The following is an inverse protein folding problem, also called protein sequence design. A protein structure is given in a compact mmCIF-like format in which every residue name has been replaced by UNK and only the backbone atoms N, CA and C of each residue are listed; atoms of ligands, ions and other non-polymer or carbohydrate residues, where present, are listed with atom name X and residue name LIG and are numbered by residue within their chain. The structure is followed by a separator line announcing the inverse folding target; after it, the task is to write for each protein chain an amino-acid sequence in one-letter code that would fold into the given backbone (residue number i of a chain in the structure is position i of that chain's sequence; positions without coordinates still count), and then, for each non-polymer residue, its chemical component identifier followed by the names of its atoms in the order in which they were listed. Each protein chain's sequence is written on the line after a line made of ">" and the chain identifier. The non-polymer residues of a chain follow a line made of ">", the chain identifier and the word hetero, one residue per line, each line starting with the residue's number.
data_IF_879800325429
#
_entry.id   IF_879800325429
#
_cell.length_a   1.000
_cell.length_b   1.000
_cell.length_c   1.000
_cell.angle_alpha   90.00
_cell.angle_beta   90.00
_cell.angle_gamma   90.00
#
_symmetry.space_group_name_H-M   'P 1'
#
loop_
_entity.id
_entity.type
_entity.pdbx_description
1 polymer ?
#
# COMPACT_ATOMS: atom_id res chain seq x y z
N UNK A 1 24.38 -11.56 -18.47
CA UNK A 1 23.82 -11.17 -17.62
C UNK A 1 22.15 -11.59 -17.32
N UNK A 2 22.11 -12.02 -16.73
CA UNK A 2 20.09 -11.51 -16.57
C UNK A 2 20.14 -10.03 -16.24
N UNK A 3 18.86 -9.96 -16.52
CA UNK A 3 18.72 -8.31 -16.28
C UNK A 3 18.14 -8.61 -14.48
N UNK A 4 18.47 -7.49 -13.65
CA UNK A 4 18.38 -7.56 -12.52
C UNK A 4 16.63 -7.13 -12.45
N UNK A 5 16.21 -7.92 -11.46
CA UNK A 5 14.27 -7.64 -11.21
C UNK A 5 14.42 -6.31 -10.38
N UNK A 6 13.26 -5.40 -11.04
CA UNK A 6 13.02 -4.46 -10.44
C UNK A 6 12.45 -4.62 -9.13
N UNK A 7 13.22 -3.74 -8.14
CA UNK A 7 12.47 -3.26 -6.60
C UNK A 7 11.15 -2.53 -6.27
N UNK A 8 10.58 -3.45 -5.55
CA UNK A 8 9.18 -3.06 -4.83
C UNK A 8 9.53 -2.65 -3.66
N UNK A 9 9.04 -0.98 -2.94
CA UNK A 9 8.71 -1.07 -1.42
C UNK A 9 7.15 -0.95 -1.44
N UNK A 10 7.20 -1.93 -0.54
CA UNK A 10 5.71 -1.83 -0.37
C UNK A 10 5.22 -1.45 1.37
N UNK A 11 4.74 0.25 0.98
CA UNK A 11 4.16 1.00 2.52
C UNK A 11 3.01 0.63 2.96
N UNK A 12 2.70 0.24 4.23
CA UNK A 12 1.95 -0.15 4.91
C UNK A 12 1.61 -1.42 4.55
N UNK A 13 2.62 -2.49 4.89
CA UNK A 13 2.46 -3.76 3.50
C UNK A 13 1.45 -4.71 5.09
N UNK A 14 1.58 -4.92 5.86
CA UNK A 14 0.95 -5.63 6.83
C UNK A 14 1.55 -6.96 6.71
N UNK A 15 0.33 -7.94 6.47
CA UNK A 15 0.85 -9.41 6.23
C UNK A 15 1.70 -9.80 5.03
N UNK A 16 1.42 -8.70 4.15
CA UNK A 16 2.04 -8.74 2.59
C UNK A 16 0.89 -9.74 1.81
N UNK A 17 0.00 -8.98 1.43
CA UNK A 17 -0.88 -9.59 0.36
C UNK A 17 -0.82 -8.87 -0.77
N UNK A 18 -0.31 -7.29 -0.79
CA UNK A 18 -0.08 -7.18 -2.50
C UNK A 18 1.43 -7.24 -2.46
N UNK A 19 2.02 -7.47 -1.56
CA UNK A 19 3.62 -7.44 -1.94
C UNK A 19 3.78 -9.34 -2.54
N UNK A 20 2.79 -10.50 -2.20
CA UNK A 20 2.65 -11.44 -2.86
C UNK A 20 2.29 -11.27 -3.95
N UNK A 21 1.49 -10.61 -4.81
CA UNK A 21 1.21 -10.35 -5.72
C UNK A 21 2.07 -9.84 -6.83
N UNK A 22 2.96 -8.55 -6.33
CA UNK A 22 4.06 -8.24 -6.90
C UNK A 22 5.11 -8.76 -7.16
N UNK A 23 5.64 -9.89 -6.51
CA UNK A 23 6.72 -10.74 -6.38
C UNK A 23 6.30 -11.93 -7.42
N UNK A 24 5.10 -11.98 -7.15
CA UNK A 24 4.63 -13.13 -8.84
C UNK A 24 4.64 -12.25 -10.20
N UNK A 25 4.50 -10.95 -9.70
CA UNK A 25 4.62 -10.35 -11.46
C UNK A 25 5.99 -10.01 -11.65
N UNK A 26 7.27 -10.29 -10.60
CA UNK A 26 8.75 -10.37 -11.15
C UNK A 26 9.11 -9.35 -10.24
N UNK A 27 8.59 -8.77 -9.37
CA UNK A 27 9.63 -7.52 -8.87
C UNK A 27 10.07 -8.60 -6.95
N UNK A 28 11.19 -7.74 -6.61
CA UNK A 28 11.78 -7.90 -5.36
C UNK A 28 10.75 -7.00 -4.35
N UNK A 29 10.68 -7.51 -3.83
CA UNK A 29 9.46 -6.68 -2.43
C UNK A 29 10.45 -6.33 -1.09
N UNK A 30 10.01 -5.73 -1.12
CA UNK A 30 10.67 -5.32 0.68
C UNK A 30 9.41 -4.12 1.32
N UNK A 31 9.17 -5.01 1.95
CA UNK A 31 7.33 -4.24 3.23
C UNK A 31 7.85 -3.53 4.03
N UNK A 32 7.22 -2.29 4.12
CA UNK A 32 7.52 -1.36 5.60
C UNK A 32 6.34 -1.66 6.36
N UNK A 33 6.23 -1.55 7.31
CA UNK A 33 5.12 -1.15 8.25
C UNK A 33 5.74 -0.71 9.82
N UNK A 34 4.58 0.16 10.46
CA UNK A 34 4.75 0.60 11.83
C UNK A 34 5.46 -0.66 13.16
N UNK A 35 4.25 -1.45 12.68
CA UNK A 35 3.67 -2.76 13.73
C UNK A 35 4.85 -3.95 12.93
N UNK A 36 5.33 -4.94 14.05
CA UNK A 36 5.84 -5.86 13.53
C UNK A 36 4.70 -6.91 12.58
N UNK A 37 5.39 -7.60 11.53
CA UNK A 37 4.52 -8.40 10.46
C UNK A 37 5.60 -9.75 11.03
N UNK A 38 5.36 -10.70 11.62
CA UNK A 38 5.87 -11.93 11.96
C UNK A 38 5.96 -12.76 10.45
N UNK A 39 4.67 -12.87 10.25
CA UNK A 39 4.10 -13.56 9.03
C UNK A 39 3.99 -12.75 7.55
N UNK A 40 5.18 -11.79 7.26
CA UNK A 40 5.58 -11.39 6.20
C UNK A 40 7.03 -11.70 5.58
N UNK A 41 6.06 -12.36 4.33
CA UNK A 41 7.22 -13.56 3.52
C UNK A 41 8.62 -13.04 3.11
N UNK A 42 8.54 -11.85 2.64
CA UNK A 42 9.92 -11.22 1.82
C UNK A 42 10.80 -9.92 3.30
N UNK A 43 11.74 -9.52 2.39
CA UNK A 43 12.57 -8.70 3.32
C UNK A 43 11.44 -7.65 3.88
N UNK A 44 11.30 -7.22 5.51
CA UNK A 44 10.79 -6.28 6.41
C UNK A 44 11.68 -5.23 6.91
N UNK A 45 10.79 -4.02 7.01
CA UNK A 45 11.64 -2.94 7.55
C UNK A 45 10.28 -3.14 8.47
N UNK A 46 10.55 -2.55 9.93
CA UNK A 46 9.89 -2.14 10.87
C UNK A 46 10.09 -0.53 11.38
N UNK A 47 9.51 0.19 10.89
CA UNK A 47 9.47 1.60 10.76
C UNK A 47 8.08 2.41 10.31
N UNK A 48 8.05 3.67 10.84
CA UNK A 48 6.82 4.93 10.13
C UNK A 48 7.09 4.93 8.78
N UNK A 49 6.42 5.14 7.62
CA UNK A 49 6.36 5.26 6.02
C UNK A 49 6.61 6.92 5.69
N UNK A 50 5.97 7.54 7.10
CA UNK A 50 6.26 9.19 7.02
C UNK A 50 7.38 9.65 7.26
N UNK A 51 8.45 8.96 7.50
CA UNK A 51 9.78 9.25 8.47
C UNK A 51 10.96 8.55 8.01
N UNK A 52 10.15 7.44 6.57
CA UNK A 52 11.47 7.00 5.86
C UNK A 52 12.32 8.05 4.93
N UNK A 53 13.94 7.47 5.07
CA UNK A 53 14.50 8.26 4.36
C UNK A 53 14.99 8.55 2.70
N UNK A 54 14.45 9.54 2.38
CA UNK A 54 13.89 9.66 0.92
C UNK A 54 15.36 9.22 -0.27
N UNK A 55 16.24 8.42 0.56
CA UNK A 55 17.35 8.37 -0.45
C UNK A 55 17.54 6.83 0.21
N UNK A 56 16.73 5.86 1.04
CA UNK A 56 16.36 4.55 1.34
C UNK A 56 14.71 4.53 0.00
N UNK A 57 13.78 5.41 0.23
CA UNK A 57 12.97 5.02 -1.04
C UNK A 57 13.76 5.52 -2.44
N UNK A 58 14.46 6.09 -2.68
CA UNK A 58 14.89 6.52 -4.05
C UNK A 58 15.83 5.28 -4.68
N UNK A 59 16.16 4.38 -3.80
CA UNK A 59 16.81 2.91 -3.91
C UNK A 59 15.87 1.93 -4.52
N UNK A 60 14.63 2.08 -4.81
CA UNK A 60 13.44 1.25 -5.48
C UNK A 60 13.68 1.73 -6.49
N UNK A 61 12.76 1.26 -7.68
CA UNK A 61 12.54 1.29 -8.76
C UNK A 61 10.72 1.76 -8.96
N UNK A 62 9.94 1.39 -7.71
CA UNK A 62 8.35 1.95 -8.10
C UNK A 62 8.21 1.57 -6.24
N UNK A 63 7.18 2.29 -5.81
CA UNK A 63 6.42 2.07 -4.97
C UNK A 63 4.86 1.73 -5.04
N UNK A 64 4.88 0.94 -3.89
CA UNK A 64 2.96 1.24 -3.60
C UNK A 64 2.81 1.35 -1.97
N UNK A 65 1.71 1.89 -1.78
CA UNK A 65 1.11 2.61 -0.15
C UNK A 65 -0.42 1.83 -0.17
N UNK A 66 -0.67 1.09 0.82
CA UNK A 66 -1.89 0.73 1.37
C UNK A 66 -1.93 2.33 2.44
N UNK A 67 -2.16 3.20 2.80
CA UNK A 67 -2.18 3.47 4.10
C UNK A 67 -3.88 3.22 4.70
N UNK A 68 -3.89 3.07 5.99
CA UNK A 68 -5.08 2.60 6.69
C UNK A 68 -6.01 3.38 5.90
N UNK A 69 -7.25 2.89 6.11
CA UNK A 69 -8.85 3.07 5.22
C UNK A 69 -9.73 3.63 6.39
N UNK A 70 -9.56 3.39 7.75
CA UNK A 70 -10.60 3.44 8.53
C UNK A 70 -11.62 5.28 8.97
N UNK A 71 -10.09 6.00 8.44
CA UNK A 71 -10.69 7.41 8.29
C UNK A 71 -11.28 7.56 7.66
N UNK A 72 -11.74 6.64 6.47
CA UNK A 72 -12.41 7.08 4.70
C UNK A 72 -13.43 6.01 5.05
N UNK A 73 -13.46 5.23 5.57
CA UNK A 73 -14.30 3.97 5.35
C UNK A 73 -15.68 4.73 5.55
N UNK A 74 -16.93 3.83 4.94
CA UNK A 74 -18.31 4.51 5.20
C UNK A 74 -18.67 3.67 6.40
N UNK A 75 -17.87 2.76 7.06
CA UNK A 75 -18.86 2.00 8.43
C UNK A 75 -17.66 2.56 9.31
N UNK A 76 -16.48 3.32 9.58
CA UNK A 76 -16.23 4.05 10.24
C UNK A 76 -16.88 5.32 10.53
N UNK A 77 -17.50 6.49 9.38
CA UNK A 77 -18.04 7.30 9.15
C UNK A 77 -19.86 7.19 9.79
N UNK A 78 -20.07 6.33 10.02
CA UNK A 78 -21.60 5.54 10.43
C UNK A 78 -21.90 5.39 11.29
N UNK A 79 -20.30 4.89 12.44
CA UNK A 79 -20.38 4.58 13.93
C UNK A 79 -19.90 5.71 14.52
N UNK A 80 -19.88 7.02 13.90
CA UNK A 80 -19.20 8.47 14.68
C UNK A 80 -17.91 8.09 14.66
N UNK A 81 -16.65 7.08 14.34
CA UNK A 81 -15.55 6.78 14.72
C UNK A 81 -14.36 7.31 13.65
N UNK A 82 -15.01 7.80 12.42
CA UNK A 82 -14.02 8.09 11.29
C UNK A 82 -12.70 9.10 11.98
N UNK A 83 -13.14 10.34 13.02
CA UNK A 83 -12.18 11.11 13.17
C UNK A 83 -11.35 10.80 13.87
N UNK A 84 -11.18 9.42 14.59
CA UNK A 84 -10.35 8.86 15.40
C UNK A 84 -9.36 8.08 14.98
N UNK A 85 -9.27 7.96 13.42
CA UNK A 85 -8.36 7.60 12.68
C UNK A 85 -7.52 8.57 11.93
N UNK A 86 -6.03 8.36 11.56
CA UNK A 86 -5.09 8.91 10.83
C UNK A 86 -5.43 9.13 9.56
N UNK A 87 -5.46 10.39 9.15
CA UNK A 87 -5.80 10.77 7.23
C UNK A 87 -4.39 10.91 6.71
N UNK A 88 -3.89 8.92 6.43
CA UNK A 88 -2.60 9.59 5.78
C UNK A 88 -2.34 9.04 3.82
N UNK A 89 -3.25 9.45 3.19
CA UNK A 89 -3.15 9.55 1.98
C UNK A 89 -2.84 10.56 1.35
N UNK A 90 -2.68 11.84 1.92
CA UNK A 90 -2.32 13.35 1.54
C UNK A 90 -1.10 13.13 2.12
N UNK A 91 -0.47 13.07 3.25
CA UNK A 91 0.83 12.96 3.41
C UNK A 91 2.00 12.08 2.91
N UNK A 92 1.20 10.98 2.85
CA UNK A 92 2.05 9.91 2.06
C UNK A 92 2.05 9.94 0.20
N UNK A 93 1.17 10.99 -0.48
CA UNK A 93 1.10 10.75 -1.68
C UNK A 93 2.49 12.57 -1.70
N UNK A 94 2.39 13.16 -0.85
CA UNK A 94 3.15 14.33 -0.90
C UNK A 94 4.79 13.32 -0.92
N UNK A 95 5.04 12.50 -0.28
CA UNK A 95 6.20 11.95 -0.39
C UNK A 95 6.55 10.82 -1.47
N UNK A 96 5.83 10.54 -2.24
CA UNK A 96 5.68 9.62 -3.33
C UNK A 96 5.49 10.96 -4.78
N UNK A 97 5.27 11.75 -4.95
CA UNK A 97 5.43 12.45 -5.67
C UNK A 97 6.69 12.80 -5.54
N UNK A 98 6.85 13.15 -4.32
CA UNK A 98 8.60 14.09 -4.30
C UNK A 98 9.66 13.10 -4.38
N UNK A 99 9.42 11.71 -4.57
CA UNK A 99 10.62 10.76 -4.70
C UNK A 99 10.72 10.56 -6.28
N UNK A 100 9.61 11.24 -7.12
CA UNK A 100 9.78 10.84 -8.67
C UNK A 100 9.55 9.40 -9.59
N UNK A 101 9.00 8.46 -8.54
CA UNK A 101 9.36 6.70 -8.89
C UNK A 101 7.69 6.60 -9.27
N UNK A 102 7.48 5.47 -9.88
CA UNK A 102 6.26 5.17 -10.08
C UNK A 102 5.66 4.87 -9.08
N UNK A 103 4.56 4.98 -8.70
CA UNK A 103 3.89 4.46 -7.44
C UNK A 103 2.15 4.15 -7.63
N UNK A 104 1.74 3.60 -6.43
CA UNK A 104 0.15 3.11 -6.67
C UNK A 104 -0.18 3.36 -5.19
N UNK A 105 -1.05 3.97 -4.95
CA UNK A 105 -2.02 4.53 -3.38
C UNK A 105 -2.92 3.49 -4.00
N UNK A 106 -3.41 2.55 -3.36
CA UNK A 106 -4.81 1.93 -2.90
C UNK A 106 -5.34 2.05 -1.77
N UNK A 107 -6.68 2.31 -1.29
CA UNK A 107 -7.81 2.57 -0.40
C UNK A 107 -8.84 2.36 -1.05
N UNK A 108 -9.95 2.42 -0.07
CA UNK A 108 -11.75 1.76 0.05
C UNK A 108 -12.09 3.12 -1.01
N UNK A 109 -13.73 2.62 -1.49
CA UNK A 109 -14.38 3.54 -2.03
C UNK A 109 -14.80 4.99 -1.27
N UNK A 110 -14.49 6.08 -2.11
CA UNK A 110 -14.94 6.93 -1.68
C UNK A 110 -13.73 8.01 -0.66
N UNK A 111 -12.64 7.42 -0.33
CA UNK A 111 -11.40 8.09 -0.34
C UNK A 111 -10.57 9.14 -1.12
N UNK A 112 -9.50 9.80 -0.79
CA UNK A 112 -9.35 10.87 -1.53
C UNK A 112 -8.63 10.48 -2.49
N UNK A 113 -8.56 9.85 -3.37
CA UNK A 113 -7.88 9.48 -4.19
C UNK A 113 -8.19 10.00 -5.60
N UNK A 114 -6.43 10.48 -6.22
CA UNK A 114 -6.65 11.38 -7.41
C UNK A 114 -7.15 10.26 -8.63
N UNK A 115 -8.36 10.46 -9.87
CA UNK A 115 -8.73 9.75 -10.59
C UNK A 115 -8.59 8.27 -10.61
N UNK A 116 -8.82 7.56 -9.61
CA UNK A 116 -8.97 6.50 -9.41
C UNK A 116 -9.53 5.42 -10.21
N UNK A 117 -8.98 3.98 -10.76
CA UNK A 117 -9.10 3.31 -11.29
C UNK A 117 -10.00 1.90 -10.11
N UNK A 118 -11.42 1.86 -10.27
CA UNK A 118 -12.38 0.86 -9.47
C UNK A 118 -11.60 -0.20 -9.63
N UNK A 119 -11.06 -1.35 -8.54
CA UNK A 119 -11.37 -2.88 -8.66
C UNK A 119 -12.69 -3.33 -7.76
N UNK A 120 -13.48 -3.68 -8.95
CA UNK A 120 -14.69 -4.79 -8.05
C UNK A 120 -14.25 -6.18 -8.01
N UNK A 121 -14.22 -6.78 -7.12
CA UNK A 121 -14.69 -8.32 -6.97
C UNK A 121 -14.44 -9.24 -8.13
N UNK A 122 -16.09 -8.79 -9.05
CA UNK A 122 -16.56 -9.47 -9.95
C UNK A 122 -15.53 -9.63 -11.19
N UNK A 123 -14.85 -8.65 -11.01
CA UNK A 123 -14.03 -8.01 -11.95
C UNK A 123 -12.62 -9.92 -11.97
N UNK A 124 -12.60 -10.46 -10.93
CA UNK A 124 -11.91 -11.55 -11.33
C UNK A 124 -12.88 -13.02 -10.56
N UNK A 125 -12.53 -13.43 -11.83
CA UNK A 125 -13.72 -14.84 -11.93
C UNK A 125 -13.53 -15.76 -11.02
N UNK A 126 -12.19 -15.58 -10.60
CA UNK A 126 -11.67 -17.19 -9.62
C UNK A 126 -11.90 -16.69 -7.93
N UNK A 127 -12.35 -15.29 -8.22
CA UNK A 127 -12.70 -14.97 -6.77
C UNK A 127 -13.83 -15.46 -6.17
N UNK A 128 -14.36 -15.83 -4.82
CA UNK A 128 -15.32 -16.51 -4.33
C UNK A 128 -15.77 -15.01 -3.65
N UNK A 129 -16.92 -14.66 -3.45
CA UNK A 129 -17.79 -13.64 -2.60
C UNK A 129 -18.56 -14.23 -2.19
N UNK A 130 -18.50 -13.97 -0.91
CA UNK A 130 -19.85 -14.10 0.37
C UNK A 130 -20.87 -12.87 -0.33
N UNK A 131 -21.87 -13.69 -0.75
CA UNK A 131 -23.30 -12.70 -0.69
C UNK A 131 -23.67 -12.37 0.67
N UNK A 132 -23.73 -11.27 1.20
CA UNK A 132 -24.28 -10.50 2.53
C UNK A 132 -25.98 -10.62 2.33
#
# INVERSE_FOLDING_TARGET
>A
MPARRPRLLDLFCCAGGASVGYNGAGFEVVGVDIDPQPHYPFTFVQADALKLDPGFIASFDAVHASPPCQAYSDLAKRNGNGHKWPRLIEPIREILVRSRLPYVIENVDGAPLVNPVVLCGTMFPKLRFASF
#
